data_IF_688868926753
#
_entry.id   IF_688868926753
#
_cell.length_a   1.000
_cell.length_b   1.000
_cell.length_c   1.000
_cell.angle_alpha   90.00
_cell.angle_beta   90.00
_cell.angle_gamma   90.00
#
_symmetry.space_group_name_H-M   'P 1'
#
loop_
_entity.id
_entity.type
_entity.pdbx_description
1 polymer ?
#
# COMPACT_ATOMS: atom_id res chain seq x y z
N UNK A 1 12.79 -9.13 -4.05
CA UNK A 1 11.48 -9.14 -3.37
C UNK A 1 10.44 -7.86 -3.73
N UNK A 2 10.00 -7.44 -4.83
CA UNK A 2 9.03 -5.86 -4.31
C UNK A 2 8.26 -6.40 -4.09
N UNK A 3 8.12 -5.47 -2.63
CA UNK A 3 7.01 -5.54 -1.60
C UNK A 3 5.61 -4.59 -2.61
N UNK A 4 5.90 -3.76 -3.78
CA UNK A 4 4.80 -3.05 -4.19
C UNK A 4 5.15 -3.50 -5.56
N UNK A 5 3.86 -2.77 -6.38
CA UNK A 5 3.90 -2.96 -7.68
C UNK A 5 5.10 -1.85 -8.20
N UNK A 6 5.56 -1.56 -9.43
CA UNK A 6 6.64 -0.94 -10.02
C UNK A 6 5.86 0.32 -10.03
N UNK A 7 4.95 0.94 -10.68
CA UNK A 7 3.80 2.31 -10.88
C UNK A 7 3.68 2.65 -9.31
N UNK A 8 3.01 1.65 -8.47
CA UNK A 8 3.08 2.53 -7.66
C UNK A 8 4.59 2.83 -6.64
N UNK A 9 5.21 1.78 -6.41
CA UNK A 9 6.46 2.43 -6.14
C UNK A 9 7.27 3.46 -6.76
N UNK A 10 7.02 4.38 -7.98
CA UNK A 10 7.36 5.12 -8.62
C UNK A 10 6.57 6.75 -7.65
N UNK A 11 5.14 6.36 -7.34
CA UNK A 11 4.37 7.60 -7.28
C UNK A 11 5.24 7.90 -5.28
N UNK A 12 5.12 6.61 -4.78
CA UNK A 12 5.53 6.71 -3.62
C UNK A 12 7.38 7.49 -3.38
N UNK A 13 8.11 7.05 -4.53
CA UNK A 13 9.10 7.69 -4.69
C UNK A 13 9.22 9.53 -5.60
N UNK A 14 8.29 9.53 -6.19
CA UNK A 14 8.29 10.75 -6.52
C UNK A 14 7.81 11.71 -5.52
N UNK A 15 7.15 11.33 -4.35
CA UNK A 15 6.85 12.11 -2.99
C UNK A 15 8.17 11.70 -2.21
N UNK A 16 8.83 11.04 -2.07
CA UNK A 16 10.00 11.32 -1.66
C UNK A 16 11.31 12.60 -1.87
N UNK A 17 11.04 12.25 -3.21
CA UNK A 17 11.64 13.36 -3.99
C UNK A 17 11.19 14.95 -4.10
N UNK A 18 10.13 14.97 -3.45
CA UNK A 18 9.29 16.36 -3.55
C UNK A 18 9.82 16.65 -1.74
N UNK A 19 8.90 16.08 -0.63
CA UNK A 19 8.70 16.42 0.67
C UNK A 19 9.74 15.81 1.37
N UNK A 20 11.05 14.85 0.85
CA UNK A 20 11.53 14.08 1.11
C UNK A 20 11.39 12.98 2.41
N UNK A 21 12.24 12.63 3.23
CA UNK A 21 12.12 11.51 4.05
C UNK A 21 10.41 11.47 4.78
N UNK A 22 10.03 12.90 4.76
CA UNK A 22 8.55 13.27 5.81
C UNK A 22 7.67 12.28 5.23
N UNK A 23 7.44 12.57 3.39
CA UNK A 23 6.46 11.50 2.97
C UNK A 23 6.81 10.24 2.97
N UNK A 24 7.78 9.47 3.34
CA UNK A 24 7.98 8.46 3.72
C UNK A 24 7.27 7.86 4.68
N UNK A 25 8.09 8.54 5.99
CA UNK A 25 7.08 8.97 7.04
C UNK A 25 5.75 8.43 7.25
N UNK A 26 4.96 10.02 6.49
CA UNK A 26 3.64 10.38 6.89
C UNK A 26 3.59 8.70 6.17
N UNK A 27 3.74 8.14 4.86
CA UNK A 27 2.94 6.88 4.29
C UNK A 27 3.41 5.70 5.03
N UNK A 28 4.55 5.48 6.16
CA UNK A 28 4.55 4.54 6.82
C UNK A 28 3.24 4.67 8.04
N UNK A 29 3.45 6.01 8.53
CA UNK A 29 2.29 6.14 9.70
C UNK A 29 0.50 5.98 8.94
N UNK A 30 0.44 5.78 7.83
CA UNK A 30 -0.71 5.96 7.35
C UNK A 30 -1.12 4.22 7.43
N UNK A 31 0.26 3.86 6.59
CA UNK A 31 0.25 2.04 6.56
C UNK A 31 -0.15 1.63 7.80
N UNK A 32 0.47 2.18 8.96
CA UNK A 32 0.90 1.67 10.41
C UNK A 32 -0.57 1.70 10.63
N UNK A 33 -1.24 2.94 10.68
CA UNK A 33 -2.34 2.85 11.44
C UNK A 33 -3.59 1.80 10.39
N UNK A 34 -3.62 2.53 9.72
CA UNK A 34 -4.63 1.08 8.42
C UNK A 34 -4.72 -0.36 9.18
N UNK A 35 -3.48 -0.99 9.58
CA UNK A 35 -3.17 -1.86 10.21
C UNK A 35 -3.43 -2.13 11.61
N UNK A 36 -3.21 -1.10 11.98
CA UNK A 36 -2.99 -1.28 13.33
C UNK A 36 -4.19 -1.86 14.45
N UNK A 37 -4.92 -1.55 13.68
CA UNK A 37 -6.34 -3.23 14.44
C UNK A 37 -5.98 -4.32 14.15
N UNK A 38 -5.05 -4.73 12.71
CA UNK A 38 -4.78 -6.41 12.56
C UNK A 38 -3.30 -6.17 13.46
N UNK A 39 -2.53 -5.44 13.47
CA UNK A 39 -1.05 -5.67 14.53
C UNK A 39 -1.48 -5.62 15.89
N UNK A 40 -2.27 -5.42 16.48
CA UNK A 40 -2.98 -5.29 17.84
C UNK A 40 -2.99 -6.72 18.17
N UNK A 41 -3.82 -7.62 16.81
CA UNK A 41 -4.44 -8.43 16.86
C UNK A 41 -3.01 -9.63 16.89
N UNK A 42 -1.89 -9.18 16.51
CA UNK A 42 -1.28 -10.17 15.93
C UNK A 42 -0.37 -10.70 17.43
N UNK A 43 0.08 -12.11 17.02
CA UNK A 43 0.60 -12.52 18.43
C UNK A 43 2.28 -12.92 18.34
N UNK A 44 2.72 -12.77 17.16
CA UNK A 44 3.90 -13.01 16.89
C UNK A 44 4.51 -11.82 15.72
N UNK A 45 5.60 -11.92 15.04
CA UNK A 45 6.25 -10.46 14.73
C UNK A 45 5.79 -11.20 13.36
N UNK A 46 5.72 -12.51 13.07
CA UNK A 46 5.87 -13.21 11.46
C UNK A 46 4.26 -13.03 11.19
N UNK A 47 3.40 -12.86 11.96
CA UNK A 47 1.79 -12.27 11.86
C UNK A 47 1.96 -11.17 11.37
N UNK A 48 2.29 -10.30 11.99
CA UNK A 48 2.83 -8.71 11.63
C UNK A 48 3.03 -8.03 10.39
N UNK A 49 4.59 -9.22 9.93
CA UNK A 49 5.16 -8.72 8.87
C UNK A 49 4.19 -9.06 7.46
N UNK A 50 3.70 -10.23 7.92
CA UNK A 50 2.70 -10.57 6.87
C UNK A 50 1.33 -10.03 6.40
N UNK A 51 0.79 -9.15 7.80
CA UNK A 51 -0.15 -8.48 7.61
C UNK A 51 0.13 -7.02 6.48
N UNK A 52 1.26 -6.57 6.92
CA UNK A 52 2.22 -5.58 6.48
C UNK A 52 2.06 -6.07 4.51
N UNK A 53 3.07 -6.86 4.68
CA UNK A 53 3.39 -7.88 3.02
C UNK A 53 1.94 -7.73 2.69
N UNK A 54 0.94 -8.25 3.10
CA UNK A 54 -0.25 -8.38 2.46
C UNK A 54 -1.09 -6.93 1.62
N UNK A 55 -0.60 -6.25 2.81
CA UNK A 55 -1.48 -4.93 2.76
C UNK A 55 -0.85 -4.02 1.56
N UNK A 56 0.70 -3.76 1.60
CA UNK A 56 1.52 -3.04 0.25
C UNK A 56 0.86 -4.58 -1.23
N UNK A 57 0.93 -5.19 -0.81
CA UNK A 57 0.46 -6.36 -2.05
C UNK A 57 -1.07 -5.63 -2.56
N UNK A 58 -1.89 -5.32 -1.44
CA UNK A 58 -2.89 -4.77 -1.64
C UNK A 58 -3.10 -3.20 -2.17
N UNK A 59 -2.38 -3.17 -2.11
CA UNK A 59 -2.04 -1.27 -2.40
C UNK A 59 -1.55 -1.49 -4.06
N UNK A 60 -3.17 -1.00 -5.07
CA UNK A 60 -3.19 -0.81 -6.47
C UNK A 60 -2.95 0.62 -6.69
N UNK A 61 -2.45 0.94 -7.99
CA UNK A 61 -2.76 2.12 -9.17
C UNK A 61 -3.98 1.88 -9.94
N UNK A 62 -5.06 2.11 -9.71
CA UNK A 62 -5.91 2.25 -10.58
C UNK A 62 -5.76 3.34 -11.62
N UNK A 63 -5.30 4.59 -11.69
CA UNK A 63 -5.01 5.27 -12.55
C UNK A 63 -4.19 5.15 -13.63
N UNK A 64 -3.41 4.13 -13.41
CA UNK A 64 -2.25 3.45 -14.56
C UNK A 64 -3.07 3.35 -16.20
N UNK A 65 -2.28 4.11 -17.14
CA UNK A 65 -2.59 4.53 -18.61
C UNK A 65 -2.08 2.66 -18.98
N UNK A 66 -1.97 1.75 -18.61
CA UNK A 66 -1.73 0.67 -18.85
C UNK A 66 -3.11 -0.44 -19.05
N UNK A 67 -2.85 -1.25 -20.49
CA UNK A 67 -4.12 -2.09 -20.93
C UNK A 67 -4.41 -2.95 -19.46
N UNK A 68 -5.55 -3.85 -19.50
CA UNK A 68 -6.06 -4.89 -18.27
C UNK A 68 -5.15 -6.09 -18.49
N UNK A 69 -3.74 -6.05 -19.49
CA UNK A 69 -3.40 -7.29 -19.57
C UNK A 69 -2.36 -7.06 -18.36
N UNK A 70 -1.44 -6.12 -17.57
CA UNK A 70 -0.64 -6.16 -17.46
C UNK A 70 -0.88 -6.13 -15.69
N UNK A 71 -2.60 -5.55 -15.63
CA UNK A 71 -3.14 -5.98 -13.81
C UNK A 71 -3.07 -7.05 -13.75
N UNK A 72 -2.79 -8.36 -14.18
CA UNK A 72 -3.42 -9.64 -14.00
C UNK A 72 -2.09 -10.27 -14.16
N UNK A 73 -0.87 -10.02 -13.24
CA UNK A 73 -0.01 -10.63 -12.56
C UNK A 73 -0.57 -11.18 -11.17
N UNK A 74 -1.85 -10.85 -10.80
CA UNK A 74 -1.92 -11.28 -9.29
C UNK A 74 -3.21 -11.50 -9.52
N UNK A 75 -4.25 -12.40 -10.23
CA UNK A 75 -5.24 -12.55 -10.58
C UNK A 75 -5.99 -13.96 -10.30
N UNK A 76 -5.79 -14.66 -9.24
CA UNK A 76 -5.94 -16.08 -9.41
C UNK A 76 -6.24 -15.99 -7.11
N UNK A 77 -7.30 -15.73 -7.34
CA UNK A 77 -8.66 -16.39 -6.09
C UNK A 77 -9.85 -15.33 -5.80
N UNK A 78 -10.46 -15.61 -7.14
CA UNK A 78 -12.25 -14.97 -6.88
C UNK A 78 -12.50 -16.38 -5.48
N UNK A 79 -12.49 -15.46 -4.50
CA UNK A 79 -13.03 -16.48 -3.03
C UNK A 79 -13.34 -15.18 -1.77
N UNK A 80 -14.34 -14.59 -1.36
CA UNK A 80 -14.65 -14.06 -0.80
C UNK A 80 -13.57 -13.29 0.33
N UNK A 81 -13.77 -11.96 0.40
CA UNK A 81 -13.64 -10.76 0.95
C UNK A 81 -13.54 -9.47 0.62
N UNK A 82 -14.35 -8.55 0.84
CA UNK A 82 -14.11 -6.98 0.36
C UNK A 82 -12.81 -6.04 0.92
N UNK A 83 -11.90 -6.98 0.71
CA UNK A 83 -10.80 -6.20 1.02
C UNK A 83 -10.92 -5.38 0.50
N UNK A 84 -10.46 -3.82 0.94
CA UNK A 84 -10.45 -2.53 0.03
C UNK A 84 -9.21 -2.42 -0.48
N UNK A 85 -9.62 -2.55 -2.04
CA UNK A 85 -8.22 -2.21 -2.96
C UNK A 85 -7.60 -0.90 -2.22
N UNK A 86 -6.30 -0.86 -1.64
CA UNK A 86 -6.13 0.94 -1.46
C UNK A 86 -5.13 1.54 -2.36
N UNK A 87 -5.88 2.93 -3.22
CA UNK A 87 -5.05 3.16 -4.11
C UNK A 87 -3.87 3.99 -3.98
N UNK A 88 -2.64 4.11 -4.37
CA UNK A 88 -1.33 4.39 -4.20
C UNK A 88 -1.63 5.75 -4.00
N UNK A 89 -2.08 6.13 -4.65
CA UNK A 89 -2.70 7.77 -5.27
C UNK A 89 -3.28 8.26 -3.82
N UNK A 90 -4.78 7.60 -3.14
CA UNK A 90 -5.39 7.94 -2.21
C UNK A 90 -4.44 8.05 -0.74
N UNK A 91 -3.88 6.98 -0.67
CA UNK A 91 -2.62 6.47 0.69
C UNK A 91 -1.49 7.46 0.59
N UNK A 92 -0.97 8.17 -0.26
CA UNK A 92 0.03 8.96 -0.39
C UNK A 92 -0.75 10.61 -0.24
N UNK A 93 -2.26 10.76 -0.61
CA UNK A 93 -3.00 11.98 -0.15
C UNK A 93 -3.56 11.99 0.77
N UNK A 94 -3.84 10.68 1.51
CA UNK A 94 -4.94 10.50 2.85
C UNK A 94 -3.22 10.90 3.73
N UNK A 95 -2.45 10.15 3.23
CA UNK A 95 -1.22 10.15 4.38
C UNK A 95 -0.56 11.83 4.57
N UNK A 96 -0.32 12.85 3.51
CA UNK A 96 0.03 13.93 3.77
C UNK A 96 -1.17 14.77 4.11
N UNK A 97 -2.55 14.44 3.71
CA UNK A 97 -3.56 15.33 5.19
C UNK A 97 -3.62 14.96 6.39
N UNK A 98 -3.60 13.72 6.92
CA UNK A 98 -3.57 13.62 7.62
C UNK A 98 -2.71 13.64 9.11
N UNK A 99 -1.44 13.57 8.06
CA UNK A 99 -0.11 13.66 9.37
C UNK A 99 1.45 14.87 8.29
N UNK A 100 0.54 16.13 7.08
CA UNK A 100 1.46 16.90 7.12
C UNK A 100 0.45 18.05 7.97
#
# INVERSE_FOLDING_TARGET
VSVLPIESAVNVVDCFFYDGIKAILQLGLAVLDYNLEKLLACKDDAEAVTVLSRFFESVTNKDSPLPPAVQQASGMNENRSPHPRVDITDLIRESSEKYG
#
